data_IF_874963851303
#
_entry.id   IF_874963851303
#
_cell.length_a   1.000
_cell.length_b   1.000
_cell.length_c   1.000
_cell.angle_alpha   90.00
_cell.angle_beta   90.00
_cell.angle_gamma   90.00
#
_symmetry.space_group_name_H-M   'P 1'
#
loop_
_entity.id
_entity.type
_entity.pdbx_description
1 polymer ?
#
# COMPACT_ATOMS: atom_id res chain seq x y z
N UNK A 1 37.12 13.05 1.06
CA UNK A 1 36.16 11.82 0.96
C UNK A 1 35.76 12.59 -0.64
N UNK A 2 36.08 12.41 -1.42
CA UNK A 2 35.43 12.75 -2.98
C UNK A 2 34.84 11.60 -3.86
N UNK A 3 33.11 11.59 -3.72
CA UNK A 3 32.63 10.56 -4.55
C UNK A 3 32.41 9.71 -4.64
N UNK A 4 31.72 8.80 -3.67
CA UNK A 4 31.38 7.39 -3.99
C UNK A 4 29.69 7.58 -4.94
N UNK A 5 30.08 7.63 -5.99
CA UNK A 5 28.70 7.37 -6.78
C UNK A 5 28.44 5.93 -6.39
N UNK A 6 26.97 6.29 -5.55
CA UNK A 6 26.17 4.64 -5.60
C UNK A 6 25.75 4.88 -6.82
N UNK A 7 26.44 3.28 -7.43
CA UNK A 7 25.48 2.51 -8.30
C UNK A 7 24.52 2.35 -8.51
N UNK A 8 23.40 2.66 -9.12
CA UNK A 8 21.68 2.51 -9.05
C UNK A 8 21.81 1.03 -8.60
N UNK A 9 20.60 0.73 -7.49
CA UNK A 9 19.80 -0.70 -7.56
C UNK A 9 19.77 -1.61 -8.93
N UNK A 10 20.37 -2.60 -8.96
CA UNK A 10 19.82 -3.36 -9.42
C UNK A 10 18.15 -3.85 -9.93
N UNK A 11 17.23 -3.52 -10.74
CA UNK A 11 15.60 -3.75 -10.64
C UNK A 11 14.88 -4.29 -9.45
N UNK A 12 14.96 -5.66 -8.77
CA UNK A 12 15.07 -6.23 -8.14
C UNK A 12 15.77 -5.67 -6.49
N UNK A 13 16.48 -4.98 -6.14
CA UNK A 13 17.04 -4.28 -5.09
C UNK A 13 16.21 -2.90 -4.93
N UNK A 14 16.05 -2.41 -6.12
CA UNK A 14 15.01 -1.04 -6.21
C UNK A 14 13.53 -1.30 -5.54
N UNK A 15 12.90 -2.84 -6.24
CA UNK A 15 11.89 -3.68 -5.73
C UNK A 15 11.72 -3.69 -4.25
N UNK A 16 12.61 -4.44 -3.85
CA UNK A 16 13.10 -4.74 -2.35
C UNK A 16 12.92 -3.51 -1.34
N UNK A 17 13.98 -2.08 -2.18
CA UNK A 17 14.08 -1.22 -0.90
C UNK A 17 12.72 -0.45 -1.16
N UNK A 18 11.40 -0.14 -2.24
CA UNK A 18 10.18 -0.09 -2.66
C UNK A 18 9.54 -0.86 -1.24
N UNK A 19 9.43 -2.20 -1.65
CA UNK A 19 8.50 -2.84 -0.75
C UNK A 19 8.91 -2.83 0.58
N UNK A 20 10.26 -2.76 1.34
CA UNK A 20 10.66 -2.40 3.12
C UNK A 20 10.04 -1.43 3.22
N UNK A 21 10.29 0.10 2.20
CA UNK A 21 9.84 1.49 2.62
C UNK A 21 8.55 1.75 2.32
N UNK A 22 7.93 0.50 1.84
CA UNK A 22 6.65 0.66 2.07
C UNK A 22 5.55 0.19 3.19
N UNK A 23 6.08 -1.04 3.55
CA UNK A 23 5.70 -1.76 4.92
C UNK A 23 6.19 -1.08 6.24
N UNK A 24 7.40 -0.38 6.21
CA UNK A 24 7.61 0.79 7.73
C UNK A 24 6.43 1.96 7.24
N UNK A 25 6.53 2.11 6.27
CA UNK A 25 5.57 3.91 5.68
C UNK A 25 4.00 3.17 6.62
N UNK A 26 3.80 1.82 6.15
CA UNK A 26 2.30 1.17 5.91
C UNK A 26 2.10 1.05 7.82
N UNK A 27 2.96 0.52 8.25
CA UNK A 27 3.31 0.31 9.87
C UNK A 27 3.06 1.73 10.57
N UNK A 28 4.06 2.83 10.24
CA UNK A 28 3.88 3.81 11.04
C UNK A 28 2.42 4.48 11.08
N UNK A 29 2.30 4.65 9.63
CA UNK A 29 0.56 5.64 10.04
C UNK A 29 -0.93 4.16 10.13
N UNK A 30 -0.40 3.08 10.47
CA UNK A 30 -1.16 1.82 10.89
C UNK A 30 -1.74 2.04 11.98
N UNK A 31 -1.94 3.19 12.85
CA UNK A 31 -2.75 3.68 14.25
C UNK A 31 -3.99 4.42 13.15
N UNK A 32 -3.74 4.98 12.40
CA UNK A 32 -4.65 5.63 11.66
C UNK A 32 -5.61 5.05 10.95
N UNK A 33 -5.05 3.92 10.46
CA UNK A 33 -5.83 2.83 9.43
C UNK A 33 -6.88 2.62 10.65
N UNK A 34 -6.21 1.99 11.87
CA UNK A 34 -7.65 1.52 12.87
C UNK A 34 -8.53 2.38 13.77
N UNK A 35 -8.14 3.38 13.49
CA UNK A 35 -8.76 4.99 14.16
C UNK A 35 -9.70 4.92 13.00
N UNK A 36 -9.70 5.22 11.90
CA UNK A 36 -10.27 5.47 10.79
C UNK A 36 -11.73 4.67 10.50
N UNK A 37 -10.98 3.11 10.30
CA UNK A 37 -11.87 2.05 10.42
C UNK A 37 -13.01 1.94 11.50
N UNK A 38 -12.49 1.76 12.78
CA UNK A 38 -13.20 1.73 13.67
C UNK A 38 -14.79 3.44 14.03
N UNK A 39 -13.82 4.28 13.55
CA UNK A 39 -14.88 5.55 13.27
C UNK A 39 -15.68 5.19 12.32
N UNK A 40 -15.71 4.68 11.20
CA UNK A 40 -16.30 4.25 10.33
C UNK A 40 -17.55 3.20 10.76
N UNK A 41 -17.17 2.62 11.17
CA UNK A 41 -18.24 0.93 11.54
C UNK A 41 -19.18 1.39 12.77
N UNK A 42 -18.24 2.11 13.46
CA UNK A 42 -19.21 2.44 14.91
C UNK A 42 -20.45 3.37 14.54
N UNK A 43 -22.03 3.22 15.03
CA UNK A 43 -22.53 3.52 14.98
C UNK A 43 -23.73 3.78 16.63
N UNK A 44 -24.28 5.13 16.89
CA UNK A 44 -24.58 5.22 18.25
C UNK A 44 -26.10 4.67 18.18
N UNK A 45 -25.26 4.15 19.94
CA UNK A 45 -26.68 2.98 19.81
C UNK A 45 -27.85 3.89 20.50
N UNK A 46 -29.35 3.71 20.23
CA UNK A 46 -29.93 4.51 20.61
C UNK A 46 -30.31 4.67 22.07
N UNK A 47 -30.28 3.70 23.13
CA UNK A 47 -29.81 3.45 24.41
C UNK A 47 -28.52 4.55 24.88
N UNK A 48 -27.68 4.93 24.23
CA UNK A 48 -26.50 5.78 25.06
C UNK A 48 -25.72 4.77 25.13
N UNK A 49 -25.95 3.52 25.41
CA UNK A 49 -25.02 2.72 26.13
C UNK A 49 -23.92 2.04 25.07
N UNK A 50 -22.29 1.78 26.14
CA UNK A 50 -21.51 1.66 24.88
C UNK A 50 -20.30 2.30 24.56
N UNK A 51 -19.04 1.73 24.36
CA UNK A 51 -18.32 2.66 24.12
C UNK A 51 -18.53 3.67 22.57
N UNK A 52 -18.54 4.77 22.82
CA UNK A 52 -18.21 5.33 21.03
C UNK A 52 -17.31 6.80 21.07
N UNK A 53 -16.71 6.39 19.85
CA UNK A 53 -15.50 7.21 19.80
C UNK A 53 -16.10 8.77 19.52
N UNK A 54 -15.44 10.23 20.27
CA UNK A 54 -16.20 11.50 19.17
C UNK A 54 -15.01 11.71 18.07
N UNK A 55 -14.23 11.03 18.27
CA UNK A 55 -13.13 11.48 17.30
C UNK A 55 -12.00 10.79 17.39
N UNK A 56 -11.13 10.80 16.37
CA UNK A 56 -9.61 10.13 15.53
C UNK A 56 -8.68 10.53 17.46
N UNK A 57 -8.82 11.55 18.29
CA UNK A 57 -7.61 11.53 19.30
C UNK A 57 -8.12 11.00 20.58
N UNK A 58 -9.73 11.00 21.18
CA UNK A 58 -10.65 10.40 21.63
C UNK A 58 -10.46 8.81 21.17
N UNK A 59 -10.53 8.79 20.07
CA UNK A 59 -10.40 7.02 19.72
C UNK A 59 -9.34 6.06 20.00
N UNK A 60 -7.90 7.30 19.68
CA UNK A 60 -7.02 6.78 20.13
C UNK A 60 -6.30 6.40 21.20
N UNK A 61 -7.14 7.79 21.97
CA UNK A 61 -6.79 7.74 23.99
C UNK A 61 -7.55 6.54 24.52
N UNK A 62 -8.60 5.81 23.71
CA UNK A 62 -9.48 5.71 24.67
C UNK A 62 -8.96 3.71 24.16
N UNK A 63 -8.23 3.76 23.11
CA UNK A 63 -7.87 2.12 22.14
C UNK A 63 -6.45 1.90 22.81
N UNK A 64 -5.35 3.10 23.64
CA UNK A 64 -4.35 2.94 24.14
C UNK A 64 -4.59 2.84 25.94
N UNK A 65 -5.80 3.31 26.59
CA UNK A 65 -6.21 3.09 28.29
C UNK A 65 -6.94 1.89 27.68
N UNK A 66 -7.25 0.85 26.96
CA UNK A 66 -8.22 -0.29 26.80
C UNK A 66 -7.35 -1.27 26.64
N UNK A 67 -6.81 -1.05 25.53
CA UNK A 67 -5.55 -2.36 24.84
C UNK A 67 -4.51 -1.89 24.57
N UNK A 68 -4.07 -0.73 25.22
CA UNK A 68 -1.92 -0.43 25.42
C UNK A 68 -2.09 -0.03 23.42
N UNK A 69 -1.09 0.08 23.44
CA UNK A 69 -0.39 0.78 22.40
C UNK A 69 -0.38 -0.18 21.22
N UNK A 70 -0.45 -1.73 21.69
CA UNK A 70 -0.49 -3.24 20.87
C UNK A 70 -1.70 -3.12 19.87
N UNK A 71 -2.76 -2.01 21.18
CA UNK A 71 -4.26 -2.22 20.64
C UNK A 71 -4.41 -1.26 18.94
N UNK A 72 -3.50 -0.42 18.88
CA UNK A 72 -3.47 0.51 17.53
C UNK A 72 -2.58 -0.35 16.66
N UNK A 73 -2.39 -1.54 16.24
CA UNK A 73 -1.67 -2.38 16.09
C UNK A 73 -2.40 -3.57 15.50
N UNK A 74 -3.72 -4.16 15.95
CA UNK A 74 -4.47 -4.66 16.08
C UNK A 74 -4.77 -5.53 14.90
N UNK A 75 -4.58 -6.33 14.02
CA UNK A 75 -4.92 -6.88 12.70
C UNK A 75 -3.89 -6.11 11.62
N UNK A 76 -2.63 -6.00 11.82
CA UNK A 76 -1.61 -5.41 10.77
C UNK A 76 -0.86 -6.14 9.76
N UNK A 77 -1.21 -7.54 10.48
CA UNK A 77 -0.77 -8.68 9.20
C UNK A 77 -1.71 -8.80 8.26
N UNK A 78 -3.08 -8.96 8.56
CA UNK A 78 -4.05 -9.22 7.61
C UNK A 78 -4.56 -7.33 6.51
N UNK A 79 -3.78 -6.29 7.70
CA UNK A 79 -3.63 -5.26 6.58
C UNK A 79 -2.38 -5.34 5.80
N UNK A 80 -1.46 -5.66 5.76
CA UNK A 80 -0.20 -5.96 5.19
C UNK A 80 -0.47 -6.81 4.02
N UNK A 81 -1.01 -7.89 4.35
CA UNK A 81 -1.65 -9.35 3.27
C UNK A 81 -2.61 -8.20 2.47
N UNK A 82 -3.41 -7.43 2.88
CA UNK A 82 -4.10 -7.02 1.83
C UNK A 82 -3.68 -5.79 1.04
N UNK A 83 -2.97 -5.15 1.05
CA UNK A 83 -1.71 -3.82 0.39
C UNK A 83 -1.10 -5.05 -0.65
N UNK A 84 -0.52 -6.30 -0.29
CA UNK A 84 0.46 -6.94 -0.93
C UNK A 84 -0.33 -7.66 -2.13
N UNK A 85 -1.82 -7.84 -1.71
CA UNK A 85 -2.53 -8.31 -2.62
C UNK A 85 -3.10 -7.62 -3.71
N UNK A 86 -3.64 -6.53 -2.82
CA UNK A 86 -4.20 -5.30 -3.86
C UNK A 86 -3.37 -4.74 -4.78
N UNK A 87 -2.04 -4.33 -4.13
CA UNK A 87 -1.00 -3.83 -5.46
C UNK A 87 -0.43 -5.13 -6.56
N UNK A 88 -0.40 -6.55 -5.81
CA UNK A 88 -0.21 -7.00 -6.71
C UNK A 88 -1.21 -7.93 -7.82
N UNK A 89 -2.45 -7.53 -7.44
CA UNK A 89 -3.56 -7.62 -8.33
C UNK A 89 -4.06 -6.78 -9.04
N UNK A 90 -3.93 -5.54 -8.67
CA UNK A 90 -3.87 -4.04 -9.62
C UNK A 90 -2.81 -4.12 -10.92
N UNK A 91 -1.48 -4.42 -10.67
CA UNK A 91 -0.03 -4.34 -11.62
C UNK A 91 -0.33 -5.49 -12.63
N UNK A 92 -0.53 -6.47 -12.05
CA UNK A 92 -0.90 -8.06 -12.76
C UNK A 92 -2.10 -7.11 -13.68
N UNK A 93 -3.08 -7.13 -13.29
CA UNK A 93 -4.39 -6.98 -14.43
C UNK A 93 -3.85 -5.51 -15.51
N UNK A 94 -3.72 -4.68 -14.45
CA UNK A 94 -3.01 -3.47 -15.34
C UNK A 94 -2.47 -3.79 -16.50
N UNK A 95 -0.97 -4.52 -16.26
CA UNK A 95 -0.63 -5.18 -17.40
C UNK A 95 -0.96 -6.05 -18.54
N UNK A 96 -1.80 -6.81 -18.08
CA UNK A 96 -3.21 -7.07 -18.73
C UNK A 96 -3.81 -6.18 -19.70
N UNK A 97 -4.31 -5.21 -19.00
CA UNK A 97 -5.26 -4.76 -19.93
C UNK A 97 -4.46 -3.71 -20.63
N UNK A 98 -3.59 -3.05 -20.24
CA UNK A 98 -2.48 -2.40 -21.10
C UNK A 98 -2.36 -2.83 -22.48
N UNK A 99 -1.56 -3.95 -21.97
CA UNK A 99 -1.11 -5.68 -23.41
C UNK A 99 -2.04 -5.41 -24.06
N UNK A 100 -3.63 -5.76 -23.93
CA UNK A 100 -4.62 -5.44 -24.54
C UNK A 100 -4.79 -4.61 -25.56
N UNK A 101 -4.72 -3.36 -24.59
CA UNK A 101 -5.17 -1.65 -25.43
C UNK A 101 -4.36 -1.75 -26.41
N UNK A 102 -2.54 -1.92 -26.39
CA UNK A 102 -1.63 -1.80 -27.11
C UNK A 102 -2.23 -2.30 -28.55
N UNK A 103 -2.13 -4.11 -28.27
CA UNK A 103 -2.38 -5.02 -29.43
C UNK A 103 -3.48 -4.52 -30.70
N UNK A 104 -4.61 -3.78 -29.69
CA UNK A 104 -5.79 -3.76 -29.88
C UNK A 104 -5.51 -1.80 -31.30
N UNK A 105 -4.82 -1.10 -30.66
CA UNK A 105 -4.79 0.50 -31.07
C UNK A 105 -3.02 0.40 -31.77
N UNK A 106 -2.93 -0.66 -32.01
CA UNK A 106 -1.36 -0.27 -32.36
C UNK A 106 -0.25 0.35 -32.03
N UNK A 107 -0.55 0.83 -31.23
CA UNK A 107 0.25 1.75 -30.02
C UNK A 107 0.39 1.42 -28.83
N UNK A 108 1.80 2.14 -28.49
CA UNK A 108 1.85 2.12 -26.89
C UNK A 108 2.05 3.26 -26.26
N UNK A 109 1.36 4.37 -27.17
CA UNK A 109 1.16 5.51 -26.49
C UNK A 109 -0.22 6.03 -26.49
N UNK A 110 -1.07 6.00 -24.62
CA UNK A 110 -2.06 6.08 -24.74
C UNK A 110 -2.11 7.48 -23.69
N UNK A 111 -3.17 8.19 -24.60
CA UNK A 111 -4.02 9.40 -23.98
C UNK A 111 -3.93 8.86 -22.05
N UNK A 112 -4.18 10.57 -21.39
CA UNK A 112 -3.95 10.56 -20.09
C UNK A 112 -5.54 9.45 -19.88
N UNK A 113 -6.49 10.10 -20.50
CA UNK A 113 -7.78 9.32 -20.54
C UNK A 113 -7.75 7.93 -20.24
N UNK A 114 -7.31 7.11 -21.64
CA UNK A 114 -7.25 6.05 -21.67
C UNK A 114 -6.08 5.33 -20.70
N UNK A 115 -5.42 5.90 -20.17
CA UNK A 115 -4.57 5.09 -19.12
C UNK A 115 -5.13 5.23 -17.80
N UNK A 116 -6.37 6.37 -17.85
CA UNK A 116 -7.44 5.89 -16.32
C UNK A 116 -8.18 5.22 -16.73
N UNK A 117 -8.65 4.87 -17.60
CA UNK A 117 -9.51 3.54 -17.88
C UNK A 117 -9.13 2.18 -17.95
N UNK A 118 -8.08 2.36 -18.62
CA UNK A 118 -7.27 1.11 -17.98
C UNK A 118 -6.80 0.96 -16.72
N UNK A 119 -6.70 1.55 -15.94
CA UNK A 119 -6.04 2.21 -14.55
C UNK A 119 -7.80 1.36 -14.22
N UNK A 120 -8.99 2.31 -14.04
CA UNK A 120 -10.22 1.91 -13.43
C UNK A 120 -10.88 0.06 -14.15
N UNK A 121 -10.07 -0.19 -15.23
CA UNK A 121 -11.33 -1.42 -15.65
C UNK A 121 -9.86 -2.27 -14.53
N UNK A 122 -8.89 -2.40 -14.71
CA UNK A 122 -7.68 -3.28 -13.92
C UNK A 122 -7.96 -3.32 -12.49
N UNK A 123 -8.37 -2.16 -11.77
CA UNK A 123 -8.90 -1.88 -10.55
C UNK A 123 -10.22 -2.89 -10.18
N UNK A 124 -11.16 -2.63 -11.02
CA UNK A 124 -12.35 -3.38 -10.72
C UNK A 124 -12.01 -5.26 -10.75
N UNK A 125 -10.99 -5.25 -12.17
CA UNK A 125 -10.65 -6.92 -12.32
C UNK A 125 -9.97 -7.51 -10.70
N UNK A 126 -8.99 -6.60 -10.00
CA UNK A 126 -8.15 -6.35 -9.13
C UNK A 126 -9.08 -6.64 -7.75
N UNK A 127 -10.40 -6.29 -7.71
CA UNK A 127 -11.08 -5.78 -6.32
C UNK A 127 -11.78 -7.68 -6.66
N UNK A 128 -11.96 -8.37 -7.70
CA UNK A 128 -12.65 -9.68 -7.28
C UNK A 128 -11.81 -10.51 -6.75
N UNK A 129 -10.29 -10.53 -6.24
CA UNK A 129 -9.48 -11.12 -6.04
C UNK A 129 -9.10 -10.28 -4.28
N UNK A 130 -9.48 -9.17 -3.93
CA UNK A 130 -8.98 -8.43 -3.03
C UNK A 130 -9.45 -7.87 -2.14
N UNK A 131 -11.23 -8.34 -2.10
CA UNK A 131 -12.36 -8.10 -1.64
C UNK A 131 -12.22 -9.15 -0.26
N UNK A 132 -12.04 -10.39 -0.17
CA UNK A 132 -11.70 -11.55 0.17
C UNK A 132 -11.02 -11.16 1.32
N UNK A 133 -9.91 -10.51 1.53
CA UNK A 133 -8.96 -9.89 1.98
C UNK A 133 -9.04 -8.56 2.74
N UNK A 134 -9.76 -7.55 1.81
CA UNK A 134 -10.34 -6.41 2.59
C UNK A 134 -11.23 -6.98 3.87
N UNK A 135 -12.32 -7.82 3.47
CA UNK A 135 -13.42 -8.37 3.80
C UNK A 135 -12.95 -9.05 5.51
N UNK A 136 -11.50 -9.64 5.50
CA UNK A 136 -11.33 -10.53 6.75
C UNK A 136 -10.29 -9.34 7.61
N UNK A 137 -9.51 -8.13 7.01
CA UNK A 137 -8.45 -7.30 7.19
C UNK A 137 -9.93 -6.26 8.19
N UNK A 138 -10.77 -5.88 7.68
CA UNK A 138 -11.90 -4.75 8.25
C UNK A 138 -12.01 -5.50 9.30
N UNK A 139 -12.63 -6.68 9.67
CA UNK A 139 -13.30 -7.30 10.73
C UNK A 139 -12.00 -7.17 11.98
N UNK A 140 -10.90 -7.87 11.79
CA UNK A 140 -10.00 -7.60 12.63
C UNK A 140 -9.51 -6.60 12.72
N UNK A 141 -9.76 -5.47 12.02
CA UNK A 141 -9.60 -3.96 12.81
C UNK A 141 -10.36 -3.81 13.30
N UNK A 142 -11.95 -4.35 13.47
CA UNK A 142 -13.11 -3.57 14.12
C UNK A 142 -13.32 -5.09 15.24
N UNK A 143 -12.50 -6.09 15.18
CA UNK A 143 -12.59 -6.91 16.70
C UNK A 143 -12.53 -6.05 17.59
N UNK A 144 -13.40 -6.63 19.34
CA UNK A 144 -13.47 -6.08 20.40
C UNK A 144 -11.94 -6.65 21.07
N UNK A 145 -11.99 -6.54 22.22
CA UNK A 145 -10.75 -6.47 22.77
C UNK A 145 -10.35 -8.64 23.59
N UNK A 146 -11.61 -8.80 23.46
CA UNK A 146 -11.93 -9.93 24.11
C UNK A 146 -11.75 -11.21 22.91
N UNK A 147 -12.13 -10.70 21.51
CA UNK A 147 -12.47 -11.88 20.45
C UNK A 147 -11.37 -11.46 19.25
N UNK A 148 -10.02 -11.28 19.63
CA UNK A 148 -9.21 -11.13 18.96
C UNK A 148 -8.70 -12.50 18.29
N UNK A 149 -9.39 -12.44 16.52
CA UNK A 149 -9.24 -14.00 15.88
C UNK A 149 -7.93 -13.77 15.11
N UNK A 150 -7.47 -14.79 14.58
CA UNK A 150 -6.46 -14.85 13.48
C UNK A 150 -7.24 -15.03 11.94
N UNK A 151 -6.05 -14.78 10.74
CA UNK A 151 -6.72 -14.38 9.75
C UNK A 151 -7.94 -15.52 9.43
N UNK A 152 -7.18 -16.68 9.30
CA UNK A 152 -8.14 -17.80 9.11
C UNK A 152 -9.18 -18.24 9.82
N UNK A 153 -9.26 -17.87 11.00
CA UNK A 153 -10.49 -17.91 12.03
C UNK A 153 -11.94 -16.94 11.88
N UNK A 154 -10.94 -15.84 11.38
CA UNK A 154 -11.88 -14.51 10.94
C UNK A 154 -12.42 -14.99 9.58
N UNK A 155 -11.47 -15.51 8.56
CA UNK A 155 -12.68 -15.90 7.54
C UNK A 155 -13.41 -17.06 7.65
N UNK A 156 -13.02 -18.50 8.40
CA UNK A 156 -14.31 -19.22 8.81
C UNK A 156 -15.36 -18.61 9.27
N UNK A 157 -15.02 -17.47 10.61
CA UNK A 157 -16.12 -16.74 10.79
C UNK A 157 -17.28 -16.36 9.44
N UNK A 158 -16.54 -15.52 8.96
CA UNK A 158 -17.09 -15.15 7.64
C UNK A 158 -17.96 -15.71 6.76
N UNK A 159 -17.55 -17.04 6.49
CA UNK A 159 -17.39 -18.42 5.64
C UNK A 159 -18.97 -18.60 6.34
N UNK A 160 -19.06 -19.03 7.80
CA UNK A 160 -19.81 -19.86 8.90
C UNK A 160 -20.89 -18.96 8.51
N UNK A 161 -21.08 -17.63 8.04
CA UNK A 161 -22.29 -16.23 8.90
C UNK A 161 -23.21 -17.03 7.46
N UNK A 162 -24.54 -16.48 7.94
CA UNK A 162 -25.75 -16.64 6.40
C UNK A 162 -25.75 -16.40 4.90
N UNK A 163 -24.35 -15.93 4.49
CA UNK A 163 -24.50 -15.87 3.17
C UNK A 163 -22.81 -16.69 2.58
N UNK A 164 -22.61 -17.46 3.74
CA UNK A 164 -21.43 -18.57 3.10
C UNK A 164 -20.49 -17.70 3.03
N UNK A 165 -19.62 -18.54 1.54
CA UNK A 165 -18.59 -18.06 0.95
C UNK A 165 -18.51 -16.92 0.38
N UNK A 166 -19.98 -16.40 0.06
CA UNK A 166 -20.21 -15.47 -0.73
C UNK A 166 -19.51 -14.02 0.33
N UNK A 167 -19.89 -14.33 1.75
CA UNK A 167 -19.80 -13.19 2.54
C UNK A 167 -18.27 -12.51 2.69
N UNK A 168 -17.62 -13.58 1.97
CA UNK A 168 -16.14 -12.96 1.48
C UNK A 168 -15.88 -11.71 0.32
N UNK A 169 -17.58 -11.77 -0.43
CA UNK A 169 -17.18 -10.31 -1.23
C UNK A 169 -17.99 -9.29 -1.04
N UNK A 170 -18.40 -9.52 0.55
CA UNK A 170 -19.00 -8.04 1.34
C UNK A 170 -18.71 -6.87 0.60
N UNK A 171 -19.25 -5.79 0.04
CA UNK A 171 -19.06 -4.51 -0.28
C UNK A 171 -18.02 -4.51 -1.74
N UNK A 172 -18.73 -5.67 -2.09
CA UNK A 172 -17.61 -5.57 -4.20
C UNK A 172 -18.75 -4.52 -4.71
N UNK A 173 -20.00 -4.65 -4.62
CA UNK A 173 -20.64 -3.48 -5.47
C UNK A 173 -20.50 -2.30 -5.05
N UNK A 174 -20.32 -1.71 -3.97
CA UNK A 174 -19.93 -0.59 -3.37
C UNK A 174 -18.40 -0.07 -4.09
N UNK A 175 -17.25 -1.52 -3.32
CA UNK A 175 -15.75 -1.48 -3.95
C UNK A 175 -16.00 -0.70 -6.07
N UNK A 176 -16.93 -1.28 -6.53
CA UNK A 176 -16.76 -1.22 -7.95
C UNK A 176 -17.21 0.02 -7.94
N UNK A 177 -18.03 0.70 -7.88
CA UNK A 177 -18.15 1.90 -8.14
C UNK A 177 -17.40 3.03 -7.48
N UNK A 178 -16.42 2.93 -6.30
CA UNK A 178 -15.23 3.59 -5.83
C UNK A 178 -14.27 3.59 -6.68
N UNK A 179 -14.35 2.88 -7.74
CA UNK A 179 -13.24 2.60 -8.57
C UNK A 179 -13.03 3.88 -9.99
N UNK A 180 -14.38 4.73 -9.70
CA UNK A 180 -14.18 6.38 -10.12
C UNK A 180 -13.77 7.03 -9.27
N UNK A 181 -13.05 6.86 -8.27
CA UNK A 181 -12.66 7.96 -7.42
C UNK A 181 -11.23 8.44 -7.60
N UNK A 182 -10.00 7.32 -8.45
CA UNK A 182 -9.62 8.15 -9.10
C UNK A 182 -9.05 9.26 -10.59
N UNK A 183 -10.70 8.97 -11.27
CA UNK A 183 -11.39 9.71 -11.84
C UNK A 183 -11.37 11.20 -11.72
N UNK A 184 -12.50 10.68 -10.88
CA UNK A 184 -12.52 12.15 -9.38
C UNK A 184 -11.58 13.25 -9.28
N UNK A 185 -10.70 12.18 -9.01
CA UNK A 185 -9.90 12.94 -8.22
C UNK A 185 -8.97 13.80 -9.78
N UNK A 186 -8.49 13.28 -10.17
CA UNK A 186 -8.15 13.47 -12.08
C UNK A 186 -8.23 14.61 -12.25
N UNK A 187 -10.19 14.79 -12.39
CA UNK A 187 -11.06 15.64 -12.87
C UNK A 187 -11.05 16.93 -12.09
N UNK A 188 -11.06 16.91 -10.50
CA UNK A 188 -10.71 17.75 -9.61
C UNK A 188 -9.30 18.31 -9.82
N UNK A 189 -8.41 17.45 -10.05
CA UNK A 189 -7.09 17.88 -10.19
C UNK A 189 -6.70 19.12 -11.44
N UNK A 190 -7.58 18.43 -12.53
CA UNK A 190 -7.71 19.50 -13.79
C UNK A 190 -8.39 20.75 -13.67
N UNK A 191 -9.21 21.14 -12.78
CA UNK A 191 -9.86 21.92 -12.79
C UNK A 191 -9.66 22.69 -11.42
N UNK A 192 -8.93 22.33 -10.20
CA UNK A 192 -8.49 23.03 -9.53
C UNK A 192 -7.15 23.69 -9.82
N UNK A 193 -6.39 23.10 -11.06
CA UNK A 193 -5.45 24.06 -11.51
C UNK A 193 -5.44 24.80 -12.52
N UNK A 194 -6.98 24.78 -13.44
CA UNK A 194 -6.85 26.67 -14.33
C UNK A 194 -7.40 27.00 -13.36
N UNK A 195 -8.59 27.00 -11.94
CA UNK A 195 -9.09 28.04 -11.36
C UNK A 195 -7.79 28.70 -10.29
N UNK A 196 -6.66 27.64 -9.42
CA UNK A 196 -6.07 28.47 -8.44
C UNK A 196 -4.32 28.77 -9.58
N UNK A 197 -4.26 28.27 -10.42
CA UNK A 197 -2.49 28.28 -11.02
C UNK A 197 -2.82 28.93 -12.48
N UNK A 198 -4.32 29.47 -13.06
CA UNK A 198 -4.48 30.18 -14.54
C UNK A 198 -3.83 29.17 -15.26
N UNK A 199 -3.91 27.25 -15.02
CA UNK A 199 -3.50 26.73 -15.97
C UNK A 199 -1.98 26.56 -16.62
N UNK A 200 -1.31 26.66 -16.04
CA UNK A 200 0.17 26.70 -15.42
C UNK A 200 0.33 25.02 -16.40
N UNK A 201 1.09 25.21 -17.14
CA UNK A 201 2.01 24.05 -17.75
C UNK A 201 2.85 23.26 -16.15
N UNK A 202 3.56 24.11 -15.70
CA UNK A 202 4.66 23.73 -14.75
C UNK A 202 4.52 24.49 -13.54
N UNK A 203 4.05 23.41 -12.27
CA UNK A 203 3.67 23.80 -10.65
C UNK A 203 5.34 23.50 -9.97
N UNK A 204 5.31 24.49 -9.39
CA UNK A 204 6.60 24.25 -8.13
C UNK A 204 6.07 22.66 -7.66
N UNK A 205 7.33 22.23 -6.73
CA UNK A 205 7.12 20.67 -6.18
C UNK A 205 6.02 21.16 -4.83
N UNK A 206 5.83 22.08 -4.19
CA UNK A 206 4.51 22.37 -2.96
C UNK A 206 3.64 22.98 -3.67
N UNK A 207 3.30 23.45 -4.80
CA UNK A 207 2.06 23.72 -5.49
C UNK A 207 1.23 22.34 -5.96
N UNK A 208 2.18 21.53 -6.21
CA UNK A 208 1.80 20.51 -7.30
C UNK A 208 1.25 19.66 -5.90
N UNK A 209 2.55 19.58 -5.10
CA UNK A 209 1.61 18.59 -4.06
C UNK A 209 0.63 19.29 -2.85
N UNK A 210 0.22 20.56 -3.11
CA UNK A 210 -1.14 21.46 -2.71
C UNK A 210 -2.43 20.90 -3.96
N UNK A 211 -2.37 20.81 -4.94
CA UNK A 211 -3.13 21.17 -5.81
C UNK A 211 -2.93 18.87 -5.66
N UNK A 212 -2.20 18.50 -5.67
CA UNK A 212 -2.99 17.01 -5.40
C UNK A 212 -3.51 16.62 -4.22
N UNK A 213 -3.11 17.34 -3.08
CA UNK A 213 -3.56 16.87 -1.94
C UNK A 213 -5.30 18.05 -1.97
N UNK A 214 -5.54 18.73 -2.23
CA UNK A 214 -6.92 19.29 -2.54
C UNK A 214 -7.77 18.42 -3.35
N UNK A 215 -7.31 18.08 -4.64
CA UNK A 215 -8.24 16.92 -5.65
C UNK A 215 -8.43 15.92 -4.72
N UNK A 216 -7.51 15.47 -4.62
CA UNK A 216 -7.71 13.76 -3.49
C UNK A 216 -8.44 14.07 -2.40
N UNK A 217 -8.45 15.20 -1.27
CA UNK A 217 -9.37 15.41 -0.71
C UNK A 217 -11.02 15.46 -1.19
N UNK A 218 -10.85 16.23 -2.36
CA UNK A 218 -11.79 16.59 -3.03
C UNK A 218 -13.12 15.00 -3.18
N UNK A 219 -12.20 14.61 -4.22
CA UNK A 219 -12.70 13.55 -4.13
C UNK A 219 -13.17 12.45 -3.51
N UNK A 220 -12.12 12.44 -2.31
CA UNK A 220 -12.33 11.67 -0.99
C UNK A 220 -13.96 12.04 -0.47
N UNK A 221 -13.80 13.14 -0.08
CA UNK A 221 -15.09 13.96 0.64
C UNK A 221 -16.33 13.61 -0.70
N UNK A 222 -16.63 13.51 -1.93
CA UNK A 222 -17.74 13.44 -2.64
C UNK A 222 -17.89 11.78 -2.74
N UNK A 223 -16.57 10.97 -2.33
CA UNK A 223 -17.21 9.12 -2.42
C UNK A 223 -17.46 8.76 -0.78
N UNK A 224 -16.73 9.81 0.01
CA UNK A 224 -16.87 9.06 1.66
C UNK A 224 -18.33 8.49 2.20
N UNK A 225 -19.87 9.06 1.74
CA UNK A 225 -20.43 8.06 2.05
C UNK A 225 -20.68 6.67 1.80
N UNK A 226 -19.91 6.38 0.43
CA UNK A 226 -19.91 5.00 0.00
C UNK A 226 -18.69 4.06 0.37
N UNK A 227 -17.47 4.82 0.88
CA UNK A 227 -16.25 4.59 1.34
C UNK A 227 -17.19 3.83 2.91
N UNK A 228 -17.63 4.63 3.38
CA UNK A 228 -18.51 4.17 4.70
C UNK A 228 -19.30 2.65 4.72
N UNK A 229 -19.81 2.99 3.78
CA UNK A 229 -20.86 2.17 3.19
C UNK A 229 -20.07 0.58 3.00
N UNK A 230 -19.27 0.83 2.37
CA UNK A 230 -18.40 -0.50 1.96
C UNK A 230 -17.56 -1.21 3.31
N UNK A 231 -17.38 0.21 4.28
CA UNK A 231 -16.75 -0.45 5.42
C UNK A 231 -17.61 -1.13 6.62
N UNK A 232 -19.09 -0.70 6.49
CA UNK A 232 -19.63 -1.26 7.37
C UNK A 232 -20.44 -2.67 6.77
N UNK A 233 -20.68 -2.54 5.30
CA UNK A 233 -20.37 -3.70 4.63
C UNK A 233 -19.92 -4.84 5.27
N UNK A 234 -18.69 -4.64 5.36
CA UNK A 234 -17.01 -5.34 5.58
C UNK A 234 -17.08 -5.84 7.05
N UNK A 235 -17.54 -4.99 7.86
CA UNK A 235 -17.71 -5.15 9.41
C UNK A 235 -18.21 -6.39 9.86
N UNK A 236 -18.30 -6.56 10.83
CA UNK A 236 -19.73 -7.14 11.92
C UNK A 236 -20.90 -6.54 11.72
N UNK A 237 -22.14 -6.98 11.65
CA UNK A 237 -23.40 -6.29 12.23
C UNK A 237 -22.83 -5.45 13.29
N UNK A 238 -24.28 -4.25 13.40
CA UNK A 238 -24.38 -3.58 14.33
C UNK A 238 -25.31 -4.63 15.84
N UNK A 239 -24.96 -4.59 17.01
CA UNK A 239 -25.75 -5.12 17.90
C UNK A 239 -27.04 -5.19 17.83
N UNK A 240 -27.72 -3.86 17.37
CA UNK A 240 -29.17 -4.22 17.21
C UNK A 240 -29.81 -4.67 16.30
N UNK A 241 -28.43 -5.39 15.21
CA UNK A 241 -28.93 -6.19 13.73
C UNK A 241 -28.74 -7.56 14.30
N UNK A 242 -28.87 -7.79 15.63
CA UNK A 242 -28.74 -9.48 15.89
C UNK A 242 -28.24 -10.62 15.52
N UNK A 243 -27.00 -9.88 14.89
CA UNK A 243 -26.03 -10.51 13.92
C UNK A 243 -25.87 -10.71 12.46
N UNK A 244 -27.89 -10.48 12.28
CA UNK A 244 -28.01 -10.30 10.43
C UNK A 244 -27.09 -8.54 9.86
N UNK A 245 -26.32 -9.46 8.64
CA UNK A 245 -25.36 -8.37 8.15
C UNK A 245 -26.48 -7.38 7.07
N UNK A 246 -25.61 -6.42 6.60
CA UNK A 246 -26.41 -5.38 5.66
C UNK A 246 -26.27 -5.99 4.48
N UNK A 247 -26.70 -6.30 3.73
CA UNK A 247 -27.43 -6.57 2.07
C UNK A 247 -26.23 -5.56 0.99
N UNK A 248 -26.96 -4.08 1.20
CA UNK A 248 -26.65 -3.39 0.24
C UNK A 248 -25.72 -2.57 0.71
N UNK A 249 -25.02 -1.25 0.07
CA UNK A 249 -24.84 -0.13 0.52
C UNK A 249 -25.30 1.09 1.05
N UNK A 250 -27.13 1.06 0.34
CA UNK A 250 -28.11 1.90 0.50
C UNK A 250 -28.47 1.45 1.85
N UNK A 251 -28.78 0.30 2.70
CA UNK A 251 -28.75 -0.28 3.82
C UNK A 251 -28.02 0.60 4.97
N UNK A 252 -26.64 0.07 4.84
CA UNK A 252 -26.01 0.99 5.96
C UNK A 252 -25.96 2.33 5.59
N UNK A 253 -26.18 2.67 4.60
CA UNK A 253 -26.13 4.15 4.87
C UNK A 253 -27.54 4.88 5.11
N UNK A 254 -28.98 4.06 5.21
CA UNK A 254 -30.17 4.84 5.29
C UNK A 254 -29.83 4.29 6.94
N UNK A 255 -29.15 3.20 7.57
CA UNK A 255 -29.19 3.22 9.33
C UNK A 255 -28.44 3.89 9.63
N UNK A 256 -27.48 4.51 8.94
CA UNK A 256 -26.22 5.30 9.86
C UNK A 256 -27.09 6.15 10.20
N UNK A 257 -27.85 7.06 8.66
CA UNK A 257 -28.73 8.71 8.50
C UNK A 257 -29.77 8.46 9.26
N UNK A 258 -30.28 7.11 9.68
CA UNK A 258 -31.74 7.38 10.69
C UNK A 258 -30.90 7.24 12.38
N UNK A 259 -29.49 7.01 12.35
CA UNK A 259 -29.12 6.73 13.94
C UNK A 259 -28.50 8.08 14.50
N UNK A 260 -27.44 8.72 13.18
CA UNK A 260 -26.83 9.98 13.43
C UNK A 260 -27.21 11.28 12.56
N UNK A 261 -28.10 11.07 11.87
CA UNK A 261 -27.93 12.16 10.59
C UNK A 261 -27.27 12.06 9.41
N UNK A 262 -27.38 12.66 8.76
CA UNK A 262 -26.22 12.72 7.19
C UNK A 262 -25.19 13.01 7.36
N UNK A 263 -24.51 13.67 8.46
CA UNK A 263 -22.96 13.36 9.26
C UNK A 263 -22.74 12.80 9.13
N UNK A 264 -23.03 11.63 9.83
CA UNK A 264 -22.84 10.41 10.13
C UNK A 264 -22.12 9.41 8.75
N UNK A 265 -22.29 10.35 7.40
CA UNK A 265 -21.78 9.39 6.41
C UNK A 265 -20.39 10.12 6.09
N UNK A 266 -20.05 11.03 7.07
CA UNK A 266 -18.48 11.62 6.86
C UNK A 266 -17.82 10.66 8.08
N UNK A 267 -18.24 10.54 8.88
CA UNK A 267 -16.81 10.06 10.01
C UNK A 267 -15.78 9.24 9.01
N UNK A 268 -14.68 8.85 10.08
CA UNK A 268 -13.28 8.95 9.91
C UNK A 268 -12.83 9.71 8.56
N UNK A 269 -13.73 10.49 8.11
CA UNK A 269 -12.79 11.84 6.82
C UNK A 269 -11.38 12.33 7.32
N UNK A 270 -11.76 12.83 8.51
CA UNK A 270 -9.97 13.60 9.32
C UNK A 270 -8.82 12.59 9.63
N UNK A 271 -9.10 11.39 9.84
CA UNK A 271 -8.47 10.29 10.57
C UNK A 271 -7.54 10.06 8.40
N UNK A 272 -8.68 10.05 7.47
CA UNK A 272 -7.99 9.51 5.97
C UNK A 272 -7.28 10.70 5.58
N UNK A 273 -7.96 11.90 6.24
CA UNK A 273 -6.96 12.87 4.85
C UNK A 273 -5.83 13.01 5.36
N UNK A 274 -5.77 13.09 6.73
CA UNK A 274 -4.60 13.31 7.59
C UNK A 274 -3.30 11.90 7.00
N UNK A 275 -4.18 10.56 6.94
CA UNK A 275 -3.49 9.38 6.65
C UNK A 275 -3.02 9.48 5.07
N UNK A 276 -3.85 10.47 4.01
CA UNK A 276 -3.43 11.03 2.98
C UNK A 276 -1.82 11.62 2.69
N UNK A 277 -2.51 12.07 3.37
CA UNK A 277 -0.82 13.79 3.77
C UNK A 277 0.00 13.33 4.00
N UNK A 278 0.33 11.94 5.06
CA UNK A 278 1.64 11.23 5.97
C UNK A 278 1.79 10.60 5.58
N UNK A 279 1.00 9.46 4.90
CA UNK A 279 1.35 8.60 3.97
C UNK A 279 2.01 8.97 2.69
N UNK A 280 1.68 9.86 2.03
CA UNK A 280 2.06 11.29 1.09
C UNK A 280 4.26 11.28 1.43
N UNK A 281 3.98 12.03 2.53
CA UNK A 281 5.41 12.68 3.25
C UNK A 281 6.28 11.85 3.52
N UNK A 282 5.84 10.61 4.42
CA UNK A 282 6.57 9.81 4.90
C UNK A 282 6.97 8.59 3.90
N UNK A 283 6.23 8.05 2.83
CA UNK A 283 6.61 6.94 2.09
C UNK A 283 7.80 7.85 1.00
N UNK A 284 7.34 9.26 1.08
CA UNK A 284 8.79 10.12 0.42
C UNK A 284 9.67 9.64 0.89
N UNK A 285 9.70 9.77 2.78
CA UNK A 285 10.95 9.92 3.39
C UNK A 285 11.50 8.53 3.18
N UNK A 286 10.71 7.74 3.84
CA UNK A 286 10.64 6.25 3.82
C UNK A 286 11.67 5.84 2.77
N UNK A 287 11.15 6.10 1.03
CA UNK A 287 11.77 5.53 0.02
C UNK A 287 13.47 6.12 0.12
N UNK A 288 13.42 7.48 0.01
CA UNK A 288 14.84 8.10 0.04
C UNK A 288 15.78 7.52 0.88
N UNK A 289 15.34 7.41 2.34
CA UNK A 289 16.00 6.64 3.67
C UNK A 289 16.19 5.50 3.08
N UNK A 290 15.36 4.43 2.85
CA UNK A 290 15.63 3.30 2.31
C UNK A 290 16.22 2.85 1.48
N UNK A 291 16.11 3.52 0.50
CA UNK A 291 17.33 3.52 -0.82
C UNK A 291 18.73 3.99 -0.09
N UNK A 292 18.74 4.72 0.31
CA UNK A 292 19.90 5.40 0.46
C UNK A 292 20.63 3.76 1.65
N UNK A 293 19.58 3.48 2.31
CA UNK A 293 20.53 2.24 2.92
C UNK A 293 20.86 0.95 2.24
N UNK A 294 19.74 0.95 1.32
CA UNK A 294 19.95 -0.36 0.43
C UNK A 294 21.04 0.11 -0.68
N UNK A 295 21.65 1.31 -0.98
CA UNK A 295 22.39 1.60 -1.58
C UNK A 295 24.11 1.26 -0.94
N UNK A 296 23.92 1.82 0.19
CA UNK A 296 25.02 0.98 1.32
C UNK A 296 25.39 -0.47 1.75
N UNK A 297 24.40 -0.49 2.17
CA UNK A 297 24.76 -2.49 1.87
C UNK A 297 25.15 -3.18 0.72
N UNK A 298 24.67 -2.24 -0.83
CA UNK A 298 25.38 -3.28 -1.64
C UNK A 298 26.34 -3.05 -1.77
N UNK A 299 26.59 -1.48 -1.72
CA UNK A 299 27.79 -1.48 -2.41
C UNK A 299 28.94 -2.12 -0.73
N UNK A 300 28.55 -2.00 0.41
CA UNK A 300 29.15 -2.65 1.40
C UNK A 300 29.45 -4.22 1.32
N UNK A 301 28.68 -5.32 0.62
CA UNK A 301 28.13 -6.15 -0.05
C UNK A 301 29.51 -6.09 -1.05
N UNK A 302 29.54 -5.41 -2.18
CA UNK A 302 29.84 -5.42 -3.52
C UNK A 302 31.66 -5.27 -3.00
N UNK A 303 31.87 -4.33 -1.83
CA UNK A 303 33.44 -4.24 -1.42
C UNK A 303 33.87 -5.45 -0.26
N UNK A 304 32.93 -6.30 0.25
CA UNK A 304 33.07 -7.15 1.01
C UNK A 304 33.89 -8.48 -0.09
N UNK A 305 32.90 -8.48 -1.12
CA UNK A 305 32.94 -9.45 -2.14
C UNK A 305 34.29 -8.91 -3.01
N UNK A 306 35.09 -7.99 -3.32
CA UNK A 306 36.27 -7.85 -3.69
C UNK A 306 36.67 -7.69 -2.85
N UNK A 307 37.42 -7.25 -1.65
CA UNK A 307 38.66 -7.65 -0.63
C UNK A 307 38.27 -9.22 -0.63
N UNK A 308 37.40 -10.09 -0.48
CA UNK A 308 37.46 -11.59 -0.62
C UNK A 308 38.25 -12.31 -1.89
N UNK A 309 37.86 -11.73 -3.06
CA UNK A 309 38.30 -12.18 -4.21
C UNK A 309 39.64 -11.91 -4.38
N UNK A 310 40.18 -10.44 -4.05
CA UNK A 310 41.53 -9.82 -4.13
C UNK A 310 42.73 -10.82 -3.06
N UNK A 311 41.86 -11.38 -1.74
CA UNK A 311 42.49 -11.85 -0.71
C UNK A 311 42.98 -13.28 -1.75
N UNK A 312 41.82 -13.80 -2.15
CA UNK A 312 42.00 -14.95 -3.16
C UNK A 312 42.92 -15.07 -4.09
N UNK A 313 43.23 -14.13 -4.87
CA UNK A 313 43.90 -13.70 -6.06
C UNK A 313 45.18 -13.58 -5.79
N UNK A 314 45.72 -12.78 -4.50
CA UNK A 314 46.77 -12.91 -4.06
C UNK A 314 47.54 -14.22 -3.60
N UNK A 315 46.36 -14.92 -2.85
CA UNK A 315 46.89 -16.24 -2.56
C UNK A 315 47.36 -17.41 -3.83
N UNK A 316 46.41 -17.20 -4.72
CA UNK A 316 46.73 -17.63 -6.00
C UNK A 316 47.77 -17.28 -6.52
N UNK A 317 48.19 -15.82 -7.12
CA UNK A 317 49.09 -15.70 -7.30
C UNK A 317 50.90 -16.10 -6.38
N UNK A 318 50.62 -15.96 -5.08
CA UNK A 318 52.03 -16.65 -4.42
C UNK A 318 52.04 -18.09 -4.31
N UNK A 319 50.78 -18.91 -4.81
CA UNK A 319 50.74 -20.21 -5.14
C UNK A 319 51.54 -20.82 -6.92
N UNK A 320 51.04 -19.70 -7.24
CA UNK A 320 51.37 -20.18 -8.71
C UNK A 320 52.95 -19.28 -9.04
N UNK A 321 53.71 -18.86 -7.97
CA UNK A 321 54.61 -18.06 -7.92
C UNK A 321 55.73 -18.66 -8.29
N UNK A 322 56.05 -19.86 -7.78
CA UNK A 322 57.15 -21.41 -7.58
C UNK A 322 57.02 -21.88 -8.94
N UNK A 323 55.76 -22.20 -9.81
CA UNK A 323 55.12 -22.84 -10.75
C UNK A 323 55.72 -21.60 -11.75
N UNK A 324 55.54 -20.52 -11.51
CA UNK A 324 55.88 -19.83 -12.94
C UNK A 324 57.72 -19.45 -12.62
N UNK A 325 58.10 -19.70 -11.82
CA UNK A 325 59.22 -19.33 -12.04
C UNK A 325 59.89 -20.61 -12.31
N UNK A 326 59.59 -22.16 -11.79
CA UNK A 326 60.13 -23.22 -12.20
C UNK A 326 59.89 -23.19 -14.30
N UNK A 327 59.21 -22.76 -14.88
CA UNK A 327 58.31 -22.62 -16.14
C UNK A 327 59.25 -22.08 -16.51
N UNK A 328 59.74 -20.56 -16.12
CA UNK A 328 60.30 -19.78 -16.53
C UNK A 328 61.54 -20.06 -16.85
N UNK A 329 62.46 -20.54 -15.87
CA UNK A 329 63.75 -21.43 -16.02
C UNK A 329 63.83 -22.58 -16.80
N UNK A 330 63.19 -23.43 -16.64
CA UNK A 330 63.43 -24.04 -17.91
C UNK A 330 62.87 -23.87 -19.08
N UNK A 331 62.00 -22.54 -19.48
CA UNK A 331 62.42 -22.11 -20.36
C UNK A 331 63.66 -21.54 -21.10
N UNK A 332 64.16 -20.96 -20.48
CA UNK A 332 65.47 -20.43 -20.45
C UNK A 332 66.59 -21.45 -20.73
N UNK A 333 66.18 -22.64 -19.89
CA UNK A 333 67.25 -23.83 -20.52
C UNK A 333 67.00 -24.57 -21.51
N UNK A 334 65.46 -24.28 -22.35
CA UNK A 334 65.09 -24.85 -23.75
C UNK A 334 65.39 -24.35 -24.84
N UNK A 335 66.07 -23.37 -24.79
CA UNK A 335 66.54 -21.97 -26.19
C UNK A 335 67.69 -22.15 -26.34
N UNK A 336 67.83 -22.79 -27.97
CA UNK A 336 69.06 -23.41 -28.31
C UNK A 336 69.51 -22.54 -28.52
N UNK A 337 69.94 -20.88 -28.45
CA UNK A 337 71.02 -19.96 -29.21
C UNK A 337 71.59 -20.67 -30.47
N UNK A 338 71.38 -20.88 -31.41
CA UNK A 338 71.81 -20.69 -32.89
C UNK A 338 72.27 -20.03 -33.61
N UNK A 339 73.02 -19.16 -32.81
CA UNK A 339 73.75 -17.90 -33.52
C UNK A 339 74.99 -18.76 -34.31
N UNK A 340 74.86 -18.97 -35.54
CA UNK A 340 75.65 -18.42 -36.55
C UNK A 340 75.35 -18.97 -37.74
#
# INVERSE_FOLDING_TARGET
MSDLKLEPLPPWGSALAGASGAVLANALVYPLDIVKTKLQVQVKKRDGSGEYYEGSFDAIKKIVEDEGIAGLYSGIEGSLLGVASTNFAYFYWYSIVRTLAAKYSGSNQHSTAAELSMGAVAGALAQLFTIPIAVITTRQQTQPKGDKKGILETAKEVIESDDGWSGLWRGLKASLVLVVNPSITYGAYERLRVVIFGGRATLKPWEAFLLGALSKSLATVATQPLIVAKVGLQSRPPPERNGVPFKSFGEVMAYIVEHEGTLGLFKGIGPQIVKGILVQGVLMMAKERVEVLFKVLFAYIKLAKQKRLEKLSRQVKERLRPVAADVAEKAKDGLPLQTR
#
